data_IF_857171495411
#
_entry.id   IF_857171495411
#
_cell.length_a   1.000
_cell.length_b   1.000
_cell.length_c   1.000
_cell.angle_alpha   90.00
_cell.angle_beta   90.00
_cell.angle_gamma   90.00
#
_symmetry.space_group_name_H-M   'P 1'
#
loop_
_entity.id
_entity.type
_entity.pdbx_description
1 polymer ?
#
# COMPACT_ATOMS: atom_id res chain seq x y z
N UNK A 1 -7.77 -12.02 -0.26
CA UNK A 1 -6.91 -12.07 -1.53
C UNK A 1 -7.57 -13.26 -2.39
N UNK A 2 -8.26 -14.00 -2.72
CA UNK A 2 -8.93 -15.25 -3.01
C UNK A 2 -9.89 -14.71 -3.94
N UNK A 3 -10.78 -13.95 -3.23
CA UNK A 3 -11.65 -12.99 -3.99
C UNK A 3 -11.19 -11.65 -4.74
N UNK A 4 -9.83 -10.74 -4.15
CA UNK A 4 -9.39 -9.91 -5.25
C UNK A 4 -8.71 -10.50 -6.51
N UNK A 5 -8.05 -11.58 -6.53
CA UNK A 5 -7.64 -12.77 -7.35
C UNK A 5 -8.48 -12.99 -8.45
N UNK A 6 -9.83 -13.67 -7.99
CA UNK A 6 -11.01 -14.15 -9.11
C UNK A 6 -11.76 -13.07 -9.22
N UNK A 7 -12.05 -11.40 -8.95
CA UNK A 7 -12.47 -10.31 -9.89
C UNK A 7 -10.98 -9.83 -10.70
N UNK A 8 -9.73 -9.40 -10.60
CA UNK A 8 -8.76 -9.33 -11.54
C UNK A 8 -8.79 -10.54 -12.97
N UNK A 9 -9.05 -12.06 -12.66
CA UNK A 9 -9.22 -12.46 -13.71
C UNK A 9 -10.41 -12.82 -14.26
N UNK A 10 -11.62 -12.20 -13.67
CA UNK A 10 -12.68 -12.15 -14.18
C UNK A 10 -12.69 -10.78 -15.05
N UNK A 11 -11.76 -9.95 -15.48
CA UNK A 11 -11.17 -8.84 -16.02
C UNK A 11 -12.42 -7.39 -15.00
N UNK A 12 -12.27 -7.85 -13.76
CA UNK A 12 -13.32 -6.81 -12.65
C UNK A 12 -12.32 -5.71 -12.16
N UNK A 13 -12.10 -4.65 -12.19
CA UNK A 13 -11.13 -3.58 -12.17
C UNK A 13 -11.35 -3.76 -10.45
N UNK A 14 -9.78 -3.89 -9.63
CA UNK A 14 -9.61 -3.35 -7.88
C UNK A 14 -9.72 -2.29 -8.10
N UNK A 15 -9.67 -1.76 -7.05
CA UNK A 15 -8.96 -0.23 -6.97
C UNK A 15 -8.75 0.13 -5.00
N UNK A 16 -7.19 0.13 -5.18
CA UNK A 16 -6.97 0.16 -3.25
C UNK A 16 -6.72 1.70 -2.85
N UNK A 17 -7.81 2.57 -2.25
CA UNK A 17 -6.89 3.88 -1.78
C UNK A 17 -6.90 3.89 -0.04
N UNK A 18 -5.35 3.66 0.45
CA UNK A 18 -4.54 3.52 1.30
C UNK A 18 -4.28 4.67 2.25
N UNK A 19 -5.33 5.00 2.89
CA UNK A 19 -5.19 6.27 4.08
C UNK A 19 -4.03 6.55 5.21
N UNK A 20 -4.12 4.89 5.46
CA UNK A 20 -3.20 4.41 6.98
C UNK A 20 -2.55 3.10 6.60
N UNK A 21 -2.22 2.70 8.08
CA UNK A 21 -1.50 0.99 8.38
C UNK A 21 -1.85 -0.38 7.55
N UNK A 22 -1.55 -0.66 6.36
CA UNK A 22 -1.97 -1.88 5.96
C UNK A 22 -0.70 -2.56 6.60
N UNK A 23 -0.68 -3.71 7.39
CA UNK A 23 0.02 -4.76 7.62
C UNK A 23 0.37 -5.93 7.39
N UNK A 24 1.11 -6.74 6.84
CA UNK A 24 0.96 -8.39 7.56
C UNK A 24 0.07 -8.52 6.16
N UNK A 25 -1.26 -9.93 6.20
CA UNK A 25 -2.33 -9.90 5.82
C UNK A 25 -3.09 -8.67 5.13
N UNK A 26 -2.94 -7.41 5.50
CA UNK A 26 -3.67 -6.61 4.62
C UNK A 26 -2.73 -5.94 3.75
N UNK A 27 -1.23 -6.02 4.24
CA UNK A 27 -0.55 -5.31 2.97
C UNK A 27 -0.99 -6.17 1.42
N UNK A 28 -1.66 -7.81 1.20
CA UNK A 28 -1.54 -7.77 -0.04
C UNK A 28 -3.28 -7.22 -0.25
N UNK A 29 -3.89 -6.34 0.03
CA UNK A 29 -4.99 -5.59 0.00
C UNK A 29 -4.21 -4.85 -1.51
N UNK A 30 -3.62 -3.67 -1.48
CA UNK A 30 -2.86 -2.80 -2.21
C UNK A 30 -1.84 -3.54 -3.25
N UNK A 31 -1.23 -4.78 -2.31
CA UNK A 31 -0.65 -5.54 -3.22
C UNK A 31 -0.97 -6.53 -3.78
N UNK A 32 -2.30 -6.63 -4.32
CA UNK A 32 -3.21 -7.28 -5.29
C UNK A 32 -4.24 -6.82 -6.22
N UNK A 33 -4.50 -5.38 -5.79
CA UNK A 33 -5.36 -4.51 -6.30
C UNK A 33 -4.58 -4.00 -7.66
N UNK A 34 -5.19 -3.90 -8.88
CA UNK A 34 -4.95 -3.18 -10.17
C UNK A 34 -5.01 -2.20 -9.70
N UNK A 35 -4.86 -1.24 -9.27
CA UNK A 35 -4.41 0.17 -9.25
C UNK A 35 -4.54 0.37 -7.66
N UNK A 36 -3.63 1.20 -7.01
CA UNK A 36 -3.30 1.77 -5.78
C UNK A 36 -2.92 2.92 -5.36
N UNK A 37 -3.78 3.70 -4.94
CA UNK A 37 -3.23 4.95 -4.33
C UNK A 37 -2.63 5.32 -3.05
N UNK A 38 -1.76 5.96 -2.29
CA UNK A 38 -1.31 5.91 -1.33
C UNK A 38 -1.37 7.27 -0.87
N UNK A 39 -1.96 7.60 0.66
CA UNK A 39 -1.63 8.93 0.82
C UNK A 39 0.27 9.03 1.80
N UNK A 40 0.18 10.05 1.19
CA UNK A 40 1.61 10.65 1.45
C UNK A 40 2.18 10.67 2.93
N UNK A 41 3.29 10.44 3.63
CA UNK A 41 3.39 11.03 5.51
C UNK A 41 1.97 10.01 6.27
N UNK A 42 1.38 9.40 5.19
CA UNK A 42 0.07 8.75 6.43
C UNK A 42 0.29 7.01 6.12
N UNK A 43 0.01 6.69 4.80
CA UNK A 43 0.01 5.48 4.40
C UNK A 43 1.40 4.54 4.46
N UNK A 44 0.97 3.62 5.07
CA UNK A 44 2.41 2.49 5.61
C UNK A 44 1.85 0.97 5.21
N UNK A 45 2.31 0.50 3.66
CA UNK A 45 2.54 -0.64 3.85
C UNK A 45 3.42 -2.05 3.91
N UNK A 46 3.40 -3.02 4.69
CA UNK A 46 4.51 -3.93 4.67
C UNK A 46 3.82 -5.01 5.09
N UNK A 47 4.43 -6.03 4.83
CA UNK A 47 4.39 -7.52 5.14
C UNK A 47 4.89 -8.01 6.71
N UNK A 48 6.12 -7.47 7.22
CA UNK A 48 6.47 -7.15 8.61
C UNK A 48 6.70 -5.51 8.77
N UNK A 49 6.32 -5.15 10.21
CA UNK A 49 6.63 -3.69 10.35
C UNK A 49 7.74 -3.82 11.10
N UNK A 50 7.86 -2.89 11.55
CA UNK A 50 9.51 -2.40 12.32
C UNK A 50 9.64 -3.36 13.54
N UNK A 51 8.86 -3.61 14.07
CA UNK A 51 8.91 -4.49 15.43
C UNK A 51 9.55 -5.77 15.51
N UNK A 52 8.55 -6.38 13.82
CA UNK A 52 8.77 -7.70 13.50
C UNK A 52 10.78 -7.63 12.96
N UNK A 53 10.68 -6.96 12.21
CA UNK A 53 12.08 -6.71 11.54
C UNK A 53 13.39 -6.40 12.30
N UNK A 54 12.87 -5.97 13.79
CA UNK A 54 13.86 -5.87 14.84
C UNK A 54 14.33 -6.76 14.92
N UNK A 55 12.88 -7.83 15.48
CA UNK A 55 13.26 -9.13 16.62
C UNK A 55 13.64 -10.04 15.75
N UNK A 56 13.69 -9.89 14.12
CA UNK A 56 14.09 -10.93 13.09
C UNK A 56 15.28 -10.57 12.89
N UNK A 57 15.88 -9.77 13.13
CA UNK A 57 17.14 -9.33 12.29
C UNK A 57 18.15 -8.48 13.37
N UNK A 58 17.86 -7.66 14.14
CA UNK A 58 17.87 -6.80 14.81
C UNK A 58 18.32 -5.76 14.14
N UNK A 59 18.15 -5.64 12.69
CA UNK A 59 17.75 -3.61 12.05
C UNK A 59 16.73 -2.66 12.68
N UNK A 60 17.50 -1.87 12.94
CA UNK A 60 16.49 -1.03 13.17
C UNK A 60 15.96 -0.11 11.98
N UNK A 61 14.72 0.20 11.90
CA UNK A 61 14.38 0.77 11.01
C UNK A 61 12.97 1.76 11.64
N UNK A 62 12.03 2.73 10.58
CA UNK A 62 11.12 4.07 10.97
C UNK A 62 10.03 3.10 9.57
N UNK A 63 8.69 3.61 9.88
CA UNK A 63 7.57 3.39 9.13
C UNK A 63 8.24 3.51 7.70
N UNK A 64 8.38 4.98 7.97
CA UNK A 64 8.26 5.70 6.52
C UNK A 64 9.27 5.14 5.52
N UNK A 65 10.33 4.84 6.07
CA UNK A 65 11.70 4.36 5.44
C UNK A 65 11.01 3.05 4.91
N UNK A 66 10.70 2.23 5.59
CA UNK A 66 10.16 0.76 5.85
C UNK A 66 9.09 0.35 4.35
N UNK A 67 8.01 1.17 4.95
CA UNK A 67 7.00 1.15 3.99
C UNK A 67 6.04 2.51 3.68
N UNK A 68 6.60 2.98 3.87
CA UNK A 68 5.93 4.67 3.61
C UNK A 68 5.48 4.75 2.16
N UNK A 69 4.60 5.47 2.02
CA UNK A 69 3.79 5.93 0.58
C UNK A 69 4.97 6.42 -0.45
N UNK A 70 5.90 6.83 -0.33
CA UNK A 70 6.79 7.73 -1.07
C UNK A 70 8.21 6.26 -1.69
N UNK A 71 7.88 5.61 -0.47
CA UNK A 71 9.22 4.10 -0.52
C UNK A 71 8.46 3.71 -2.13
N UNK A 72 7.09 3.08 -1.72
CA UNK A 72 6.27 2.41 -2.67
C UNK A 72 6.07 3.03 -3.79
N UNK A 73 5.36 4.58 -4.09
CA UNK A 73 5.03 5.34 -4.95
C UNK A 73 6.71 5.16 -6.31
N UNK A 74 7.82 5.33 -5.78
CA UNK A 74 9.33 5.62 -5.96
C UNK A 74 10.12 4.86 -6.40
N UNK A 75 10.27 3.68 -5.58
CA UNK A 75 11.00 2.07 -5.62
C UNK A 75 10.57 0.76 -5.86
N UNK A 76 9.44 0.34 -4.81
CA UNK A 76 8.96 -0.40 -5.14
C UNK A 76 8.10 -0.87 -6.27
N UNK A 77 7.38 0.11 -6.54
CA UNK A 77 6.57 0.29 -7.00
C UNK A 77 4.90 -0.21 -6.80
N UNK A 78 4.92 -0.53 -5.23
CA UNK A 78 3.34 -0.72 -5.09
C UNK A 78 2.67 0.54 -5.52
N UNK A 79 2.64 1.40 -5.07
CA UNK A 79 1.61 2.35 -5.44
C UNK A 79 1.80 3.27 -6.46
N UNK A 80 0.46 2.81 -7.44
CA UNK A 80 0.59 3.59 -8.91
C UNK A 80 0.65 5.51 -8.53
N UNK A 81 -0.34 5.50 -7.38
CA UNK A 81 -0.37 6.98 -7.71
C UNK A 81 -0.24 7.82 -5.61
N UNK A 82 1.14 8.86 -5.19
CA UNK A 82 0.84 9.10 -4.46
C UNK A 82 -0.55 10.56 -4.43
N UNK A 83 -1.00 10.34 -3.15
CA UNK A 83 -1.66 11.17 -2.76
C UNK A 83 -1.02 12.39 -1.89
N UNK A 84 -1.39 13.58 -1.84
CA UNK A 84 -1.10 14.59 -0.90
C UNK A 84 -1.97 14.39 0.31
N UNK A 85 -3.36 13.89 0.39
CA UNK A 85 -4.15 13.63 1.15
C UNK A 85 -4.98 13.02 1.05
N UNK A 86 -6.19 12.52 1.80
CA UNK A 86 -7.39 11.44 2.05
C UNK A 86 -8.28 12.41 0.84
N UNK A 87 -8.57 13.67 0.54
CA UNK A 87 -9.22 14.27 -0.37
C UNK A 87 -8.42 13.93 -1.87
N UNK A 88 -7.30 14.48 -1.61
CA UNK A 88 -6.57 13.87 -3.05
C UNK A 88 -6.87 12.56 -3.21
N UNK A 89 -6.94 11.88 -2.49
CA UNK A 89 -6.68 10.43 -2.72
C UNK A 89 -8.27 9.64 -3.12
N UNK A 90 -8.74 10.22 -2.43
CA UNK A 90 -10.53 10.06 -3.16
C UNK A 90 -10.50 10.52 -4.50
N UNK A 91 -10.25 11.60 -5.03
CA UNK A 91 -10.25 12.31 -6.44
C UNK A 91 -9.46 11.80 -7.35
N UNK A 92 -8.28 10.91 -7.10
CA UNK A 92 -7.38 10.15 -7.71
C UNK A 92 -8.55 8.68 -7.92
N UNK A 93 -8.90 8.46 -6.71
CA UNK A 93 -9.65 7.14 -7.18
C UNK A 93 -10.52 7.17 -7.97
N UNK A 94 -11.54 8.40 -7.83
CA UNK A 94 -12.55 8.57 -9.21
C UNK A 94 -11.96 8.90 -10.53
N UNK A 95 -10.78 9.19 -10.50
CA UNK A 95 -10.24 9.28 -12.35
C UNK A 95 -9.82 7.86 -12.60
N UNK A 96 -9.84 6.98 -12.03
CA UNK A 96 -9.27 5.56 -12.19
C UNK A 96 -10.56 4.79 -12.85
#
# INVERSE_FOLDING_TARGET
FRDLTRLSAAGIPTIALVFGNSTAGGAYVPGLSDHVVMVRDRAKVFLGGPPLVRMATGEESDDESLGGAERHARVSGLADHLAADEHDALRLGRRI
#
